data_IF_667427137303
#
_entry.id   IF_667427137303
#
_cell.length_a   1.000
_cell.length_b   1.000
_cell.length_c   1.000
_cell.angle_alpha   90.00
_cell.angle_beta   90.00
_cell.angle_gamma   90.00
#
_symmetry.space_group_name_H-M   'P 1'
#
loop_
_entity.id
_entity.type
_entity.pdbx_description
1 polymer ?
#
# COMPACT_ATOMS: atom_id res chain seq x y z
N UNK A 1 -15.42 47.66 -30.06
CA UNK A 1 -16.93 46.86 -29.66
C UNK A 1 -17.35 46.11 -28.80
N UNK A 2 -18.53 46.72 -27.92
CA UNK A 2 -19.04 46.41 -26.17
C UNK A 2 -20.10 45.48 -26.72
N UNK A 3 -20.20 44.35 -26.03
CA UNK A 3 -21.48 43.97 -25.96
C UNK A 3 -20.99 42.42 -24.98
N UNK A 4 -21.18 42.70 -23.23
CA UNK A 4 -22.72 42.73 -22.99
C UNK A 4 -23.38 41.27 -22.57
N UNK A 5 -23.28 40.99 -21.29
CA UNK A 5 -24.30 40.26 -20.87
C UNK A 5 -25.13 38.98 -21.09
N UNK A 6 -25.47 38.04 -20.31
CA UNK A 6 -26.34 37.43 -19.98
C UNK A 6 -26.20 36.67 -18.36
N UNK A 7 -26.51 37.33 -17.61
CA UNK A 7 -26.88 36.56 -16.06
C UNK A 7 -27.97 35.79 -15.66
N UNK A 8 -28.23 34.42 -15.62
CA UNK A 8 -29.15 33.37 -14.93
C UNK A 8 -28.32 32.72 -13.82
N UNK A 9 -28.74 33.05 -12.50
CA UNK A 9 -29.25 32.29 -11.07
C UNK A 9 -30.38 31.91 -11.20
N UNK A 10 -30.23 30.63 -10.53
CA UNK A 10 -31.17 29.77 -10.24
C UNK A 10 -31.01 29.36 -8.68
N UNK A 11 -31.84 29.56 -7.79
CA UNK A 11 -31.74 29.55 -6.38
C UNK A 11 -32.64 28.65 -6.65
N UNK A 12 -32.62 27.44 -6.19
CA UNK A 12 -33.56 26.65 -5.09
C UNK A 12 -32.99 26.27 -3.81
N UNK A 13 -33.92 26.63 -2.92
CA UNK A 13 -33.79 26.07 -1.83
C UNK A 13 -34.29 25.11 -0.98
N UNK A 14 -33.97 23.78 -0.64
CA UNK A 14 -34.49 22.68 -0.25
C UNK A 14 -34.09 22.99 1.07
N UNK A 15 -35.39 22.78 2.37
CA UNK A 15 -35.33 22.83 3.17
C UNK A 15 -35.20 21.18 3.81
N UNK A 16 -34.28 20.78 4.57
CA UNK A 16 -34.20 19.40 5.40
C UNK A 16 -34.34 19.50 6.41
N UNK A 17 -35.51 19.24 6.46
CA UNK A 17 -35.72 18.72 8.36
C UNK A 17 -35.18 18.07 9.25
N UNK A 18 -35.37 19.14 10.15
CA UNK A 18 -34.22 18.45 11.56
C UNK A 18 -34.92 16.77 12.20
N UNK A 19 -34.62 15.96 12.27
CA UNK A 19 -35.06 14.60 12.48
C UNK A 19 -34.74 14.72 14.22
N UNK A 20 -35.84 14.83 15.00
CA UNK A 20 -34.95 14.74 16.15
C UNK A 20 -34.75 13.71 16.80
N UNK A 21 -34.00 13.61 18.11
CA UNK A 21 -33.75 12.21 18.72
C UNK A 21 -34.64 11.12 19.44
N UNK A 22 -34.14 9.75 18.71
CA UNK A 22 -35.31 8.68 18.94
C UNK A 22 -35.15 8.16 19.99
N UNK A 23 -36.01 7.77 20.82
CA UNK A 23 -36.18 7.67 22.28
C UNK A 23 -35.74 6.51 22.67
N UNK A 24 -34.76 6.20 23.77
CA UNK A 24 -34.19 5.31 24.22
C UNK A 24 -35.08 3.82 24.56
N UNK A 25 -34.86 2.99 23.92
CA UNK A 25 -35.79 1.57 23.88
C UNK A 25 -35.50 0.56 25.32
N UNK A 26 -36.43 0.86 26.50
CA UNK A 26 -36.40 0.00 27.27
C UNK A 26 -35.37 -1.63 27.03
N UNK A 27 -35.22 -1.45 28.48
CA UNK A 27 -34.20 -2.94 28.80
C UNK A 27 -35.09 -3.81 29.04
N UNK A 28 -34.73 -4.90 28.29
CA UNK A 28 -35.60 -6.19 28.71
C UNK A 28 -34.98 -6.78 29.96
N UNK A 29 -35.52 -7.53 31.22
CA UNK A 29 -34.96 -7.81 31.91
C UNK A 29 -34.71 -9.60 32.22
N UNK A 30 -33.43 -9.69 32.24
CA UNK A 30 -32.95 -11.52 31.71
C UNK A 30 -33.65 -11.95 32.52
N UNK A 31 -34.64 -13.18 31.82
CA UNK A 31 -35.27 -13.89 31.95
C UNK A 31 -34.33 -15.20 32.10
N UNK A 32 -34.78 -16.11 33.18
CA UNK A 32 -33.81 -16.69 33.89
C UNK A 32 -33.61 -17.85 32.90
N UNK A 33 -32.39 -18.79 32.57
CA UNK A 33 -32.02 -19.93 31.53
C UNK A 33 -32.07 -20.72 33.08
N UNK A 34 -32.34 -22.04 31.68
CA UNK A 34 -32.74 -23.05 32.31
C UNK A 34 -31.69 -24.23 33.04
N UNK A 35 -32.05 -25.00 34.07
CA UNK A 35 -31.13 -25.54 34.96
C UNK A 35 -30.54 -26.85 34.02
N UNK A 36 -29.39 -26.63 34.13
CA UNK A 36 -28.10 -27.63 33.44
C UNK A 36 -28.21 -28.63 34.12
N UNK A 37 -29.16 -29.69 33.42
CA UNK A 37 -28.87 -31.42 33.35
C UNK A 37 -27.45 -31.89 33.21
N UNK A 38 -27.10 -32.34 34.17
CA UNK A 38 -26.02 -33.34 34.38
C UNK A 38 -25.69 -34.22 32.97
N UNK A 39 -24.72 -34.01 32.43
CA UNK A 39 -24.83 -35.31 31.25
C UNK A 39 -23.80 -36.48 32.40
N UNK A 40 -24.51 -37.64 31.77
CA UNK A 40 -23.54 -39.04 32.26
C UNK A 40 -22.09 -38.97 31.65
N UNK A 41 -20.90 -39.39 32.40
CA UNK A 41 -19.39 -39.54 31.48
C UNK A 41 -19.26 -40.20 30.51
N UNK A 42 -19.44 -40.19 29.52
CA UNK A 42 -19.39 -40.95 28.44
C UNK A 42 -17.69 -41.60 28.38
N UNK A 43 -17.46 -42.73 28.12
CA UNK A 43 -16.05 -43.63 28.28
C UNK A 43 -15.44 -43.04 27.41
N UNK A 44 -14.25 -42.75 27.47
CA UNK A 44 -13.42 -42.27 26.54
C UNK A 44 -13.21 -43.67 25.27
N UNK A 45 -13.55 -42.36 24.09
CA UNK A 45 -13.38 -43.91 22.78
C UNK A 45 -11.90 -43.72 22.01
N UNK A 46 -11.20 -44.74 21.44
CA UNK A 46 -10.83 -45.25 21.21
C UNK A 46 -10.03 -44.07 20.25
N UNK A 47 -8.64 -43.63 20.59
CA UNK A 47 -8.38 -42.69 19.14
C UNK A 47 -8.03 -42.50 18.28
N UNK A 48 -9.08 -42.11 17.41
CA UNK A 48 -8.51 -42.28 15.89
C UNK A 48 -6.74 -41.53 15.51
N UNK A 49 -5.91 -42.34 15.07
CA UNK A 49 -4.97 -41.99 14.33
C UNK A 49 -5.08 -39.79 14.23
N UNK A 50 -4.45 -39.62 14.52
CA UNK A 50 -4.76 -37.78 14.56
C UNK A 50 -3.84 -37.74 13.22
N UNK A 51 -4.44 -37.50 12.34
CA UNK A 51 -3.71 -36.66 11.09
C UNK A 51 -3.02 -35.76 11.70
N UNK A 52 -1.40 -35.61 11.58
CA UNK A 52 -0.71 -35.23 12.75
C UNK A 52 -0.85 -33.77 11.65
N UNK A 53 -1.36 -32.79 11.97
CA UNK A 53 -1.66 -31.50 11.54
C UNK A 53 -0.43 -30.43 10.76
N UNK A 54 1.37 -31.13 10.95
CA UNK A 54 2.16 -30.48 10.80
C UNK A 54 3.04 -31.07 9.99
N UNK A 55 3.00 -30.96 8.76
CA UNK A 55 3.93 -30.49 7.80
C UNK A 55 3.22 -29.11 6.86
N UNK A 56 3.15 -28.29 7.93
CA UNK A 56 2.30 -26.85 7.22
C UNK A 56 4.22 -26.47 6.60
N UNK A 57 4.05 -26.71 5.07
CA UNK A 57 5.58 -26.51 4.39
C UNK A 57 5.25 -24.94 4.57
N UNK A 58 6.13 -24.12 5.27
CA UNK A 58 6.67 -22.52 5.81
C UNK A 58 7.13 -22.58 4.37
N UNK A 59 6.21 -21.48 3.94
CA UNK A 59 5.87 -20.57 2.55
C UNK A 59 6.64 -19.66 2.87
N UNK A 60 7.47 -19.18 2.39
CA UNK A 60 8.40 -17.71 2.35
C UNK A 60 7.66 -17.03 0.84
N UNK A 61 7.54 -15.89 1.66
CA UNK A 61 7.34 -14.88 0.34
C UNK A 61 8.74 -13.79 0.11
N UNK A 62 8.90 -13.82 -1.42
CA UNK A 62 9.41 -13.00 -1.94
C UNK A 62 8.89 -12.03 -2.58
N UNK A 63 9.26 -10.51 -2.75
CA UNK A 63 8.74 -9.74 -3.30
C UNK A 63 9.64 -8.91 -4.21
N UNK A 64 9.83 -9.00 -5.24
CA UNK A 64 10.88 -8.58 -6.55
C UNK A 64 9.72 -7.01 -6.87
N UNK A 65 10.76 -5.83 -6.85
CA UNK A 65 9.96 -5.03 -7.31
C UNK A 65 10.91 -4.42 -8.69
N UNK A 66 10.38 -3.76 -9.49
CA UNK A 66 11.08 -3.05 -10.45
C UNK A 66 10.33 -1.95 -10.85
N UNK A 67 11.58 -0.85 -10.80
CA UNK A 67 10.85 0.24 -11.04
C UNK A 67 11.52 0.82 -12.26
N UNK A 68 11.07 1.14 -12.95
CA UNK A 68 11.28 2.30 -14.70
C UNK A 68 10.64 3.71 -14.84
N UNK A 69 11.32 4.14 -15.18
CA UNK A 69 11.27 5.75 -15.24
C UNK A 69 11.05 5.58 -17.29
N UNK A 70 10.11 6.09 -17.69
CA UNK A 70 9.38 6.44 -19.01
C UNK A 70 8.93 7.69 -19.10
N UNK A 71 9.19 8.15 -20.26
CA UNK A 71 8.58 9.32 -20.96
C UNK A 71 7.11 9.96 -20.56
N UNK A 72 6.92 11.32 -20.30
CA UNK A 72 5.72 11.24 -19.80
C UNK A 72 4.37 11.10 -20.37
N UNK A 73 3.45 10.32 -20.13
CA UNK A 73 1.98 10.21 -20.99
C UNK A 73 2.48 8.60 -21.62
N UNK A 74 3.93 8.06 -21.71
CA UNK A 74 3.92 6.89 -22.34
C UNK A 74 3.38 5.59 -21.66
N UNK A 75 2.65 5.72 -20.42
CA UNK A 75 2.27 4.75 -19.22
C UNK A 75 0.87 5.49 -19.17
N UNK A 76 0.78 6.58 -18.26
CA UNK A 76 -0.50 7.37 -18.34
C UNK A 76 -1.57 7.44 -18.85
N UNK A 77 -1.45 8.19 -20.19
CA UNK A 77 -2.09 7.99 -21.02
C UNK A 77 -2.06 7.19 -22.05
N UNK A 78 -1.59 5.94 -21.68
CA UNK A 78 -1.47 4.52 -23.09
C UNK A 78 -2.66 3.54 -22.68
N UNK A 79 -3.83 3.33 -23.28
CA UNK A 79 -4.83 2.42 -23.26
C UNK A 79 -4.42 1.18 -24.02
N UNK A 80 -2.96 1.11 -24.43
CA UNK A 80 -2.35 -0.43 -25.05
C UNK A 80 -1.64 -0.65 -23.53
N UNK A 81 -0.84 -0.21 -22.92
CA UNK A 81 -0.29 -0.24 -21.76
C UNK A 81 -1.45 -0.89 -20.67
N UNK A 82 -2.92 -0.57 -20.39
CA UNK A 82 -3.73 -0.37 -19.41
C UNK A 82 -4.39 -1.77 -19.99
N UNK A 83 -4.62 -1.90 -21.45
CA UNK A 83 -5.55 -3.53 -21.63
C UNK A 83 -4.89 -4.81 -21.05
N UNK A 84 -3.44 -4.30 -20.39
CA UNK A 84 -2.92 -5.88 -19.92
C UNK A 84 -2.83 -5.60 -18.50
N UNK A 85 -3.81 -4.63 -17.54
CA UNK A 85 -3.77 -4.57 -16.44
C UNK A 85 -5.35 -4.60 -16.15
N UNK A 86 -5.91 -5.62 -15.45
CA UNK A 86 -7.08 -5.53 -14.46
C UNK A 86 -7.40 -4.74 -13.81
N UNK A 87 -7.83 -3.65 -13.57
CA UNK A 87 -8.15 -2.16 -12.57
C UNK A 87 -9.07 -2.68 -11.42
N UNK A 88 -10.37 -3.79 -12.47
CA UNK A 88 -11.58 -4.36 -11.16
C UNK A 88 -10.73 -4.92 -10.53
N UNK A 89 -9.79 -5.91 -10.39
CA UNK A 89 -8.95 -6.56 -9.34
C UNK A 89 -8.82 -6.01 -8.13
N UNK A 90 -8.72 -4.33 -8.20
CA UNK A 90 -8.65 -3.53 -6.80
C UNK A 90 -10.08 -3.02 -6.32
N UNK A 91 -10.55 -2.82 -5.35
CA UNK A 91 -11.48 -2.34 -4.73
C UNK A 91 -12.19 -1.11 -5.49
N UNK A 92 -13.12 -0.83 -5.83
CA UNK A 92 -13.42 0.26 -6.93
C UNK A 92 -13.43 1.60 -6.46
N UNK A 93 -14.31 1.91 -5.19
CA UNK A 93 -14.05 2.55 -4.34
C UNK A 93 -12.41 3.53 -4.10
N UNK A 94 -11.30 2.24 -3.60
CA UNK A 94 -10.46 2.99 -3.69
C UNK A 94 -9.49 3.44 -4.89
N UNK A 95 -9.92 2.18 -5.95
CA UNK A 95 -9.63 2.85 -7.31
C UNK A 95 -9.80 4.09 -7.93
N UNK A 96 -11.17 4.36 -7.58
CA UNK A 96 -11.40 6.00 -7.92
C UNK A 96 -10.69 6.90 -7.26
N UNK A 97 -11.01 6.76 -5.74
CA UNK A 97 -9.81 7.43 -5.19
C UNK A 97 -8.25 7.79 -5.30
N UNK A 98 -7.90 6.50 -5.72
CA UNK A 98 -6.69 6.63 -6.41
C UNK A 98 -6.47 7.19 -7.57
N UNK A 99 -7.08 7.26 -8.64
CA UNK A 99 -7.31 7.79 -9.53
C UNK A 99 -7.74 9.32 -9.56
N UNK A 100 -8.74 9.71 -8.59
CA UNK A 100 -8.45 11.22 -8.30
C UNK A 100 -7.30 11.74 -7.94
N UNK A 101 -6.80 11.16 -6.93
CA UNK A 101 -5.65 12.00 -6.10
C UNK A 101 -3.75 11.40 -7.38
N UNK A 102 -4.53 11.23 -8.52
CA UNK A 102 -2.69 10.64 -9.55
C UNK A 102 -2.52 9.68 -9.83
N UNK A 103 -2.72 8.63 -8.67
CA UNK A 103 -2.31 6.89 -9.04
C UNK A 103 -3.60 6.10 -9.30
N UNK A 104 -2.81 5.13 -10.45
CA UNK A 104 -3.61 4.48 -11.49
C UNK A 104 -3.02 2.89 -10.92
N UNK A 105 -3.98 2.47 -10.53
CA UNK A 105 -3.30 0.72 -10.13
C UNK A 105 -4.21 -0.48 -10.75
N UNK A 106 -3.39 -1.76 -10.69
CA UNK A 106 -4.14 -2.83 -11.27
C UNK A 106 -3.04 -3.97 -11.19
N UNK A 107 -3.75 -5.29 -11.47
CA UNK A 107 -3.04 -6.47 -11.12
C UNK A 107 -3.07 -7.18 -12.79
N UNK A 108 -1.54 -7.06 -13.24
CA UNK A 108 -1.19 -7.47 -14.50
C UNK A 108 -0.99 -9.46 -14.28
N UNK A 109 -1.75 -10.11 -15.09
CA UNK A 109 -1.54 -11.64 -15.12
C UNK A 109 -0.22 -12.28 -15.35
N UNK A 110 0.08 -13.43 -15.27
CA UNK A 110 1.49 -13.75 -15.40
C UNK A 110 1.74 -13.54 -16.88
N UNK A 111 0.34 -14.23 -17.77
CA UNK A 111 0.67 -14.35 -19.54
C UNK A 111 1.22 -13.07 -19.70
N UNK A 112 0.71 -12.12 -19.18
CA UNK A 112 0.81 -10.47 -19.61
C UNK A 112 2.35 -10.37 -19.72
N UNK A 113 3.09 -11.06 -18.65
CA UNK A 113 4.98 -10.69 -18.23
C UNK A 113 5.12 -10.36 -19.45
N UNK A 114 5.57 -11.18 -20.35
CA UNK A 114 6.64 -11.10 -21.73
C UNK A 114 6.12 -9.41 -22.21
N UNK A 115 4.87 -9.22 -22.15
CA UNK A 115 4.78 -7.33 -22.91
C UNK A 115 5.58 -6.27 -21.54
N UNK A 116 5.38 -7.01 -20.55
CA UNK A 116 5.90 -6.10 -19.31
C UNK A 116 7.74 -6.09 -19.67
N UNK A 117 7.94 -7.34 -19.75
CA UNK A 117 9.58 -7.70 -19.72
C UNK A 117 9.92 -7.08 -20.97
N UNK A 118 9.55 -7.05 -21.89
CA UNK A 118 9.67 -6.13 -23.33
C UNK A 118 9.70 -4.61 -23.03
N UNK A 119 8.56 -4.30 -22.31
CA UNK A 119 8.85 -3.13 -21.62
C UNK A 119 9.81 -2.40 -20.62
N UNK A 120 10.48 -2.68 -20.02
CA UNK A 120 11.38 -3.06 -19.30
C UNK A 120 12.98 -3.13 -19.92
N UNK A 121 12.63 -3.99 -20.76
CA UNK A 121 14.38 -4.05 -21.85
C UNK A 121 14.06 -2.61 -22.73
N UNK A 122 13.15 -2.47 -22.78
CA UNK A 122 13.17 -1.06 -23.92
C UNK A 122 13.60 0.26 -22.83
N UNK A 123 13.15 0.60 -21.43
CA UNK A 123 13.21 1.40 -20.77
C UNK A 123 14.24 1.02 -19.87
N UNK A 124 15.30 1.36 -19.23
CA UNK A 124 16.03 1.01 -18.49
C UNK A 124 15.86 1.01 -16.62
N UNK A 125 15.80 0.12 -16.36
CA UNK A 125 14.91 -0.09 -15.05
C UNK A 125 16.34 0.16 -14.27
N UNK A 126 15.59 1.61 -13.42
CA UNK A 126 16.61 2.24 -12.64
C UNK A 126 17.15 1.43 -11.12
N UNK A 127 15.91 0.86 -10.83
CA UNK A 127 16.07 0.33 -9.22
C UNK A 127 15.29 -1.15 -9.88
N UNK A 128 16.12 -1.97 -9.34
CA UNK A 128 15.55 -3.37 -9.22
C UNK A 128 15.71 -3.72 -7.65
N UNK A 129 14.45 -3.73 -6.36
CA UNK A 129 14.78 -3.64 -5.19
C UNK A 129 14.28 -5.47 -4.46
N UNK A 130 14.81 -6.17 -4.06
CA UNK A 130 14.31 -7.37 -3.38
C UNK A 130 13.86 -7.37 -2.39
N UNK A 131 12.86 -8.33 -1.87
CA UNK A 131 12.62 -8.29 -0.32
C UNK A 131 12.13 -9.74 0.06
N UNK A 132 12.86 -10.10 0.96
CA UNK A 132 12.57 -11.93 0.86
C UNK A 132 11.91 -11.89 2.36
N UNK A 133 10.53 -12.55 3.04
CA UNK A 133 9.91 -12.63 4.03
C UNK A 133 10.01 -14.81 4.64
N UNK A 134 10.60 -14.54 5.89
CA UNK A 134 10.12 -15.61 6.55
C UNK A 134 8.60 -15.85 6.84
N UNK A 135 8.08 -17.17 6.87
CA UNK A 135 7.33 -17.17 6.45
C UNK A 135 5.82 -16.62 7.69
N UNK A 136 6.43 -16.27 9.01
CA UNK A 136 5.54 -15.76 9.99
C UNK A 136 5.80 -13.91 10.11
N UNK A 137 6.44 -13.38 9.49
CA UNK A 137 6.75 -12.47 9.88
C UNK A 137 6.06 -11.25 8.28
N UNK A 138 5.18 -10.42 8.51
CA UNK A 138 4.93 -9.37 7.42
C UNK A 138 6.21 -8.41 6.66
N UNK A 139 6.38 -8.40 5.75
CA UNK A 139 7.52 -7.97 5.07
C UNK A 139 7.19 -6.28 4.78
N UNK A 140 8.30 -5.66 5.28
CA UNK A 140 7.89 -4.32 4.86
C UNK A 140 9.33 -3.52 4.13
N UNK A 141 9.33 -2.54 2.95
CA UNK A 141 9.94 -2.02 2.03
C UNK A 141 9.35 -0.61 1.83
N UNK A 142 10.31 0.17 1.88
CA UNK A 142 10.39 2.10 2.11
C UNK A 142 10.85 2.26 0.99
N UNK A 143 10.10 2.72 -0.15
CA UNK A 143 10.50 3.24 -1.62
C UNK A 143 10.66 4.41 -1.61
N UNK A 144 12.12 5.25 -1.27
CA UNK A 144 12.53 6.54 -1.92
C UNK A 144 11.94 7.21 -3.28
N UNK A 145 10.97 8.19 -3.07
CA UNK A 145 10.19 8.52 -4.20
C UNK A 145 11.04 9.79 -4.91
N UNK A 146 10.95 10.52 -3.94
CA UNK A 146 11.70 11.97 -3.91
C UNK A 146 11.82 12.47 -2.77
N UNK A 147 13.68 12.46 -2.44
CA UNK A 147 14.49 13.44 -1.22
C UNK A 147 13.88 14.07 -1.17
N UNK A 148 14.93 15.50 0.14
CA UNK A 148 15.05 16.11 0.18
C UNK A 148 14.89 17.37 -0.43
N UNK A 149 12.86 17.45 -0.71
CA UNK A 149 12.09 18.03 -1.09
C UNK A 149 12.30 19.57 -0.49
N UNK A 150 12.67 20.69 -0.57
CA UNK A 150 12.38 22.48 0.29
C UNK A 150 11.44 22.48 0.58
N UNK A 151 10.46 22.84 -0.60
CA UNK A 151 8.57 22.64 0.01
C UNK A 151 7.85 22.29 -1.43
N UNK A 152 6.97 21.49 -0.42
CA UNK A 152 5.93 21.52 -1.61
C UNK A 152 4.40 21.34 -1.04
N UNK A 153 3.36 21.65 -2.04
CA UNK A 153 2.16 21.29 -1.28
C UNK A 153 1.01 19.81 -2.07
N UNK A 154 0.65 19.91 -1.14
CA UNK A 154 0.14 18.34 -2.15
C UNK A 154 -1.24 18.89 -1.78
N UNK A 155 -2.69 18.59 -2.82
CA UNK A 155 -3.56 18.50 -2.28
C UNK A 155 -3.98 16.83 -3.04
N UNK A 156 -5.21 16.38 -1.99
CA UNK A 156 -5.44 15.11 -2.03
C UNK A 156 -6.96 15.07 -1.73
N UNK A 157 -7.77 14.13 -1.85
CA UNK A 157 -9.21 13.74 -1.94
C UNK A 157 -9.20 12.19 -1.18
N UNK A 158 -10.05 13.02 -0.05
CA UNK A 158 -10.13 11.99 1.16
C UNK A 158 -11.15 10.79 0.55
N UNK A 159 -11.99 10.56 1.65
CA UNK A 159 -13.43 9.67 1.57
C UNK A 159 -14.35 10.73 1.29
N UNK A 160 -15.35 10.69 0.14
CA UNK A 160 -16.38 11.85 0.27
C UNK A 160 -15.82 12.62 -1.24
N UNK A 161 -14.51 12.43 -1.26
CA UNK A 161 -14.24 13.05 -2.08
C UNK A 161 -13.96 14.66 -1.68
N UNK A 162 -13.56 14.97 -0.35
CA UNK A 162 -13.62 16.29 0.33
C UNK A 162 -11.96 16.44 -0.27
N UNK A 163 -11.41 17.61 -0.74
CA UNK A 163 -10.30 18.07 -0.92
C UNK A 163 -9.64 18.81 0.15
N UNK A 164 -8.20 18.02 0.62
CA UNK A 164 -7.42 18.80 1.52
C UNK A 164 -6.07 19.20 1.04
N UNK A 165 -5.62 19.95 1.46
CA UNK A 165 -4.44 20.92 0.83
C UNK A 165 -3.71 20.80 2.25
N UNK A 166 -1.64 20.51 2.04
CA UNK A 166 -1.38 20.74 3.22
C UNK A 166 0.14 21.08 2.34
N UNK A 167 1.03 21.82 2.86
CA UNK A 167 2.51 22.10 2.53
C UNK A 167 3.37 21.69 3.54
N UNK A 168 4.47 20.78 3.30
CA UNK A 168 5.49 20.66 3.83
C UNK A 168 6.46 21.29 3.45
N UNK A 169 7.57 21.28 4.03
CA UNK A 169 9.36 22.07 4.28
C UNK A 169 9.97 20.70 4.66
N UNK A 170 10.96 21.20 4.03
CA UNK A 170 12.26 19.99 3.63
C UNK A 170 11.54 18.65 3.99
N UNK A 171 10.97 17.94 3.36
CA UNK A 171 10.31 16.73 3.38
C UNK A 171 11.13 15.68 2.31
N UNK A 172 10.43 13.88 2.31
CA UNK A 172 10.98 12.88 1.91
C UNK A 172 9.64 12.58 1.42
N UNK A 173 9.41 12.16 0.22
CA UNK A 173 8.39 11.30 -0.24
C UNK A 173 8.87 9.71 -0.62
N UNK A 174 8.14 9.19 0.14
CA UNK A 174 7.98 7.80 0.50
C UNK A 174 6.97 6.60 0.00
N UNK A 175 6.96 5.61 -0.26
CA UNK A 175 5.92 4.95 -0.33
C UNK A 175 6.19 3.92 0.27
N UNK A 176 5.49 3.37 1.15
CA UNK A 176 5.80 2.80 2.46
C UNK A 176 4.53 1.06 2.04
N UNK A 177 5.60 -0.21 1.70
CA UNK A 177 4.88 -1.27 1.33
C UNK A 177 4.81 -2.09 2.33
N UNK A 178 3.80 -2.64 2.58
CA UNK A 178 4.10 -4.07 3.22
C UNK A 178 3.44 -4.91 2.67
N UNK A 179 3.81 -6.80 2.79
CA UNK A 179 3.54 -7.88 2.34
C UNK A 179 3.36 -8.95 3.00
N UNK A 180 2.80 -9.50 3.04
CA UNK A 180 2.32 -11.12 3.66
C UNK A 180 1.36 -11.86 3.04
N UNK A 181 1.37 -13.22 3.26
CA UNK A 181 0.41 -13.85 2.85
C UNK A 181 -1.14 -14.10 3.25
N UNK A 182 -1.67 -14.19 2.11
CA UNK A 182 -3.31 -13.66 2.31
C UNK A 182 -4.00 -14.59 2.74
N UNK A 183 -4.63 -13.36 4.20
CA UNK A 183 -5.58 -14.74 5.36
C UNK A 183 -6.59 -15.51 4.06
N UNK A 184 -6.51 -16.71 4.37
CA UNK A 184 -7.67 -17.29 4.24
C UNK A 184 -7.68 -18.04 2.53
N UNK A 185 -6.55 -17.18 2.04
CA UNK A 185 -6.34 -17.45 0.62
C UNK A 185 -5.19 -18.11 0.11
N UNK A 186 -4.81 -19.27 0.01
CA UNK A 186 -3.88 -20.01 -0.43
C UNK A 186 -3.79 -20.12 -1.44
N UNK A 187 -1.73 -19.79 -2.23
CA UNK A 187 -1.64 -18.80 -3.33
C UNK A 187 -1.99 -17.49 -3.47
N UNK A 188 -1.94 -16.56 -2.86
CA UNK A 188 -2.33 -15.47 -2.77
C UNK A 188 -1.01 -14.35 -1.53
N UNK A 189 -0.51 -12.77 -2.30
CA UNK A 189 -0.17 -12.22 -1.63
C UNK A 189 -0.77 -10.88 -1.28
N UNK A 190 -1.24 -10.49 0.21
CA UNK A 190 -1.60 -9.53 0.26
C UNK A 190 -0.69 -8.55 0.53
N UNK A 191 -0.57 -7.27 -0.54
CA UNK A 191 0.02 -6.21 -1.03
C UNK A 191 -0.56 -4.82 0.17
N UNK A 192 0.30 -4.29 0.73
CA UNK A 192 -0.63 -2.71 1.30
C UNK A 192 0.36 -1.62 0.72
N UNK A 193 0.10 -0.77 -0.02
CA UNK A 193 0.85 -0.04 -0.34
C UNK A 193 0.13 1.58 0.74
N UNK A 194 1.00 2.36 1.14
CA UNK A 194 0.69 3.79 1.53
C UNK A 194 1.60 4.78 1.26
N UNK A 195 1.20 5.83 0.40
CA UNK A 195 1.74 7.25 0.71
C UNK A 195 2.69 7.76 1.75
N UNK A 196 3.32 8.29 1.91
CA UNK A 196 4.07 8.78 3.22
C UNK A 196 5.28 10.04 2.55
N UNK A 197 4.44 11.00 3.72
CA UNK A 197 5.37 12.83 3.79
C UNK A 197 6.21 12.87 4.94
N UNK A 198 7.76 12.47 4.72
CA UNK A 198 8.06 12.48 5.92
C UNK A 198 8.94 14.04 6.06
N UNK A 199 8.16 15.07 6.95
CA UNK A 199 8.98 15.89 7.09
C UNK A 199 9.95 16.16 8.38
N UNK A 200 11.23 16.76 7.82
CA UNK A 200 12.44 16.56 8.83
C UNK A 200 12.22 17.96 9.19
N UNK A 201 11.52 18.51 10.32
CA UNK A 201 11.32 19.41 11.16
C UNK A 201 12.68 19.77 11.96
N UNK A 202 13.59 20.33 11.89
CA UNK A 202 14.82 20.59 12.73
C UNK A 202 14.42 21.97 14.01
N UNK A 203 14.25 21.30 15.37
CA UNK A 203 14.14 22.43 16.29
C UNK A 203 15.44 22.65 17.06
N UNK A 204 15.51 23.58 17.43
CA UNK A 204 16.65 24.22 18.47
C UNK A 204 15.99 23.64 19.52
N UNK A 205 16.78 22.72 20.77
CA UNK A 205 16.49 22.83 21.47
C UNK A 205 17.60 22.84 22.49
N UNK A 206 17.38 23.98 23.37
CA UNK A 206 18.43 24.49 24.73
C UNK A 206 17.89 22.65 25.57
N UNK A 207 19.52 22.65 25.59
CA UNK A 207 19.46 21.75 26.78
C UNK A 207 21.03 22.11 27.87
N UNK A 208 20.12 22.32 28.82
CA UNK A 208 20.90 23.11 29.87
C UNK A 208 21.48 24.63 30.07
N UNK A 209 21.90 25.25 30.43
CA UNK A 209 22.09 26.40 30.71
C UNK A 209 23.83 27.23 29.87
N UNK A 210 24.15 26.12 28.68
CA UNK A 210 24.92 26.84 27.84
C UNK A 210 25.17 25.77 26.21
N UNK A 211 24.48 24.84 26.25
CA UNK A 211 24.77 24.52 24.57
C UNK A 211 23.30 23.85 24.08
N UNK A 212 23.34 24.77 23.00
CA UNK A 212 22.37 24.44 22.14
C UNK A 212 22.82 23.31 21.40
N UNK A 213 21.75 22.15 21.20
CA UNK A 213 22.14 20.96 20.48
C UNK A 213 20.86 21.30 19.66
N UNK A 214 20.75 21.01 18.24
CA UNK A 214 20.20 20.89 17.31
C UNK A 214 19.73 19.35 17.42
N UNK A 215 17.67 19.52 17.49
CA UNK A 215 17.94 18.16 17.62
C UNK A 215 16.83 17.86 16.14
N UNK A 216 17.00 16.64 14.92
CA UNK A 216 16.10 16.38 13.90
C UNK A 216 14.85 15.90 14.63
N UNK A 217 13.76 16.62 14.95
CA UNK A 217 12.31 15.84 14.73
C UNK A 217 12.09 15.39 13.82
N UNK A 218 11.86 14.11 13.50
CA UNK A 218 11.01 13.27 12.36
C UNK A 218 9.62 13.53 12.71
N UNK A 219 8.46 13.53 11.91
CA UNK A 219 7.05 13.82 11.63
C UNK A 219 7.27 12.57 10.48
N UNK A 220 6.33 11.75 10.41
CA UNK A 220 6.05 11.01 9.42
C UNK A 220 4.85 11.54 9.30
N UNK A 221 4.20 11.72 8.27
CA UNK A 221 3.22 11.48 7.89
C UNK A 221 2.36 11.13 6.62
N UNK A 222 1.60 10.02 7.60
CA UNK A 222 1.05 8.48 6.37
C UNK A 222 -0.24 9.04 6.18
N UNK A 223 -0.51 8.93 4.76
CA UNK A 223 -1.76 8.82 4.07
C UNK A 223 -2.80 7.72 3.88
N UNK A 224 -2.98 7.06 5.28
CA UNK A 224 -3.83 6.43 5.29
C UNK A 224 -4.97 5.93 4.58
N UNK A 225 -5.93 7.06 3.98
CA UNK A 225 -6.83 7.50 3.06
C UNK A 225 -6.56 7.06 2.14
N UNK A 226 -5.48 7.00 1.48
CA UNK A 226 -4.92 6.36 0.14
C UNK A 226 -3.96 4.87 0.31
N UNK A 227 -4.43 4.45 1.61
CA UNK A 227 -3.62 3.04 1.34
C UNK A 227 -4.32 2.39 0.35
N UNK A 228 -4.05 1.67 -0.43
CA UNK A 228 -4.31 0.47 -1.31
C UNK A 228 -3.78 -0.98 -0.22
N UNK A 229 -5.01 -1.42 -0.43
CA UNK A 229 -4.80 -3.18 -0.26
C UNK A 229 -5.46 -4.12 -0.66
N UNK A 230 -4.24 -4.96 -1.59
CA UNK A 230 -5.06 -5.63 -2.67
C UNK A 230 -4.16 -7.46 -2.31
N UNK A 231 -5.15 -8.52 -2.60
CA UNK A 231 -4.41 -9.37 -2.73
C UNK A 231 -4.38 -10.18 -3.93
N UNK A 232 -2.71 -10.09 -4.43
CA UNK A 232 -2.21 -10.44 -5.77
C UNK A 232 -1.93 -11.74 -5.89
N UNK A 233 -2.37 -12.56 -6.65
CA UNK A 233 -1.94 -14.42 -6.73
C UNK A 233 -0.38 -14.40 -7.26
N UNK A 234 -0.39 -15.55 -6.47
CA UNK A 234 1.21 -16.04 -6.67
C UNK A 234 1.45 -15.77 -8.93
N UNK A 235 3.07 -15.61 -8.98
CA UNK A 235 2.91 -15.19 -10.54
C UNK A 235 2.13 -14.43 -11.34
N UNK A 236 1.22 -13.66 -10.39
CA UNK A 236 0.35 -12.22 -10.86
C UNK A 236 1.76 -11.20 -10.39
N UNK A 237 1.22 -9.64 -10.79
CA UNK A 237 1.86 -8.93 -10.26
C UNK A 237 1.02 -7.85 -10.20
N UNK A 238 1.61 -6.88 -9.40
CA UNK A 238 0.70 -5.30 -9.11
C UNK A 238 1.28 -4.34 -9.89
N UNK A 239 0.51 -3.62 -10.44
CA UNK A 239 1.23 -2.52 -11.40
C UNK A 239 0.72 -1.18 -10.44
N UNK A 240 2.11 -0.08 -10.35
CA UNK A 240 1.60 0.74 -9.64
C UNK A 240 1.92 2.56 -10.60
N UNK A 241 1.14 3.31 -11.14
CA UNK A 241 1.66 4.24 -12.34
C UNK A 241 1.08 5.71 -12.15
N UNK A 242 1.32 6.70 -13.18
CA UNK A 242 0.72 7.97 -12.41
C UNK A 242 -0.68 7.50 -13.53
N UNK A 243 -1.73 7.99 -12.81
CA UNK A 243 -3.10 8.44 -13.73
C UNK A 243 -2.92 10.00 -14.30
N UNK A 244 -3.97 9.96 -15.05
CA UNK A 244 -3.70 11.33 -16.00
C UNK A 244 -4.15 12.75 -15.47
N UNK A 245 -4.75 11.89 -13.98
CA UNK A 245 -4.95 13.64 -12.93
C UNK A 245 -3.45 13.85 -11.94
N UNK A 246 -2.30 12.81 -12.65
CA UNK A 246 -1.12 13.26 -12.22
C UNK A 246 -0.40 13.93 -12.70
N UNK A 247 -1.47 15.04 -14.07
CA UNK A 247 -1.09 15.97 -14.42
C UNK A 247 -0.94 17.80 -13.96
N UNK A 248 -1.62 17.29 -12.65
CA UNK A 248 -1.70 18.25 -12.01
C UNK A 248 -0.73 18.39 -11.10
N UNK A 249 -0.38 19.73 -11.04
CA UNK A 249 1.12 20.45 -10.67
C UNK A 249 1.09 20.28 -9.06
N UNK A 250 -0.29 19.44 -7.99
CA UNK A 250 0.02 19.45 -6.91
C UNK A 250 -1.02 18.41 -6.40
N UNK A 251 -1.29 17.37 -7.22
CA UNK A 251 -1.93 15.94 -6.59
C UNK A 251 -0.54 15.36 -6.28
N UNK A 252 -0.98 14.23 -5.11
CA UNK A 252 0.06 13.67 -4.62
C UNK A 252 0.57 12.54 -5.63
N UNK A 253 0.01 12.04 -6.54
CA UNK A 253 0.74 11.09 -7.53
C UNK A 253 1.70 11.67 -8.21
N UNK A 254 1.75 13.38 -8.75
CA UNK A 254 2.83 13.92 -9.28
C UNK A 254 3.61 14.01 -8.30
N UNK A 255 3.33 14.20 -7.03
CA UNK A 255 4.86 14.33 -6.67
C UNK A 255 5.22 12.88 -6.06
N UNK A 256 4.56 11.91 -6.29
CA UNK A 256 5.61 10.65 -6.04
C UNK A 256 5.88 9.62 -7.34
N UNK A 257 5.27 10.02 -8.36
CA UNK A 257 5.60 9.16 -9.08
C UNK A 257 5.76 9.79 -10.64
N UNK A 258 5.94 11.01 -10.76
CA UNK A 258 6.55 12.10 -11.46
C UNK A 258 7.87 12.82 -11.03
N UNK A 259 8.60 12.95 -12.27
CA UNK A 259 10.17 13.68 -12.11
C UNK A 259 10.29 14.19 -12.80
N UNK A 260 10.61 16.27 -12.85
CA UNK A 260 10.23 17.29 -13.49
C UNK A 260 11.94 16.99 -13.92
N UNK A 261 12.66 16.29 -14.97
CA UNK A 261 13.99 16.73 -15.10
C UNK A 261 13.82 18.14 -16.32
N UNK A 262 14.97 18.59 -16.21
CA UNK A 262 15.55 19.51 -16.65
C UNK A 262 15.19 19.75 -18.24
N UNK A 263 15.26 18.72 -18.74
CA UNK A 263 15.25 18.50 -20.43
C UNK A 263 14.21 17.85 -20.78
N UNK A 264 13.35 16.38 -19.52
CA UNK A 264 11.92 15.84 -19.88
C UNK A 264 11.41 15.77 -18.55
N UNK A 265 10.32 15.88 -18.90
CA UNK A 265 9.12 15.14 -17.96
C UNK A 265 8.97 13.55 -17.74
N UNK A 266 9.42 12.84 -17.13
CA UNK A 266 8.91 11.34 -16.76
C UNK A 266 8.08 11.00 -15.62
N UNK A 267 7.99 9.88 -15.92
CA UNK A 267 7.11 8.65 -15.19
C UNK A 267 7.33 7.64 -14.38
N UNK A 268 7.40 7.71 -13.92
CA UNK A 268 8.10 6.51 -12.69
C UNK A 268 6.64 5.29 -12.80
N UNK A 269 7.16 3.74 -13.14
CA UNK A 269 6.05 2.63 -13.13
C UNK A 269 6.70 1.89 -11.96
N UNK A 270 6.05 1.43 -11.32
CA UNK A 270 6.32 0.34 -9.72
C UNK A 270 5.68 -1.08 -10.48
N UNK A 271 6.12 -1.88 -10.40
CA UNK A 271 5.60 -3.62 -10.34
C UNK A 271 6.26 -4.40 -9.40
N UNK A 272 5.09 -4.98 -8.92
CA UNK A 272 5.19 -5.85 -7.65
C UNK A 272 5.22 -7.22 -8.07
N UNK A 273 6.41 -8.30 -7.86
CA UNK A 273 6.09 -9.52 -8.05
C UNK A 273 6.25 -10.18 -7.17
N UNK A 274 5.21 -10.99 -6.68
CA UNK A 274 5.04 -11.33 -5.63
C UNK A 274 5.73 -12.98 -6.10
N UNK A 275 6.84 -13.94 -5.16
CA UNK A 275 7.16 -15.36 -5.81
C UNK A 275 6.97 -15.54 -4.30
N UNK A 276 6.66 -17.28 -4.40
CA UNK A 276 6.83 -18.49 -3.37
C UNK A 276 8.10 -19.01 -3.44
N UNK A 277 8.76 -18.80 -2.17
CA UNK A 277 10.16 -19.95 -1.79
C UNK A 277 9.17 -20.80 -1.08
N UNK A 278 9.98 -22.37 -1.76
CA UNK A 278 9.71 -23.49 -0.68
C UNK A 278 10.97 -23.43 0.00
N UNK A 279 10.87 -22.63 1.22
CA UNK A 279 12.50 -22.76 2.14
C UNK A 279 12.98 -24.72 1.81
N UNK A 280 13.51 -24.86 1.56
CA UNK A 280 14.32 -26.38 1.69
C UNK A 280 13.65 -27.05 3.19
N UNK A 281 12.86 -27.85 3.16
CA UNK A 281 12.76 -28.36 4.92
C UNK A 281 14.15 -28.27 4.94
N UNK A 282 14.72 -27.72 6.45
CA UNK A 282 15.95 -28.20 7.13
C UNK A 282 15.73 -29.12 7.73
N UNK A 283 16.46 -30.18 6.70
CA UNK A 283 16.52 -31.84 6.69
C UNK A 283 16.68 -32.16 8.82
N UNK A 284 15.80 -32.73 9.23
CA UNK A 284 15.74 -32.78 10.23
C UNK A 284 16.92 -33.56 10.71
N UNK A 285 18.37 -32.88 11.35
CA UNK A 285 19.05 -33.66 11.91
C UNK A 285 20.49 -33.66 11.11
N UNK A 286 20.81 -32.79 10.12
CA UNK A 286 22.15 -32.89 10.12
C UNK A 286 22.72 -32.02 11.41
N UNK A 287 23.11 -32.47 12.64
CA UNK A 287 23.49 -32.03 13.70
C UNK A 287 24.72 -31.06 12.71
N UNK A 288 24.38 -29.31 13.75
CA UNK A 288 25.66 -28.76 13.29
C UNK A 288 26.74 -29.08 13.96
N UNK A 289 27.88 -29.49 13.36
CA UNK A 289 29.23 -29.77 13.92
C UNK A 289 29.73 -28.49 13.58
N UNK A 290 29.05 -27.38 15.16
CA UNK A 290 30.47 -26.34 15.41
C UNK A 290 31.71 -27.24 15.37
N UNK A 291 32.60 -26.36 14.43
CA UNK A 291 33.92 -26.45 14.52
C UNK A 291 34.91 -26.62 15.46
N UNK A 292 34.67 -27.17 16.61
CA UNK A 292 35.51 -26.82 18.15
C UNK A 292 36.76 -26.61 17.72
N UNK A 293 37.04 -25.09 17.96
CA UNK A 293 38.03 -24.07 17.78
C UNK A 293 39.11 -25.11 18.33
N UNK A 294 40.82 -24.50 17.65
CA UNK A 294 41.52 -24.88 18.29
C UNK A 294 41.86 -23.57 19.37
N UNK A 295 41.75 -23.66 20.35
CA UNK A 295 42.23 -22.76 21.78
C UNK A 295 43.78 -22.68 20.91
N UNK A 296 44.68 -22.16 21.38
CA UNK A 296 45.72 -21.42 21.10
C UNK A 296 46.60 -22.36 21.94
#
# INVERSE_FOLDING_TARGET
>A
MRLAGIIAALLLAGCTGERGPEPARPTRPAGGGPVRRLEPVRPPRPSVPRDDPRSRSLMAVHMTLHRMTVPWGAVSRSEEFWKHVDEQAVDPAAAARLQVNGFRVGIGRADDWPYFRRLLEQHPVERQVESCLRPETAGFMTLEMKLSVDVQTIFDFGPGGVMTGRTYEKCDNLLAVSFQPAPRKIGYVRVALTPVVRSLRTRLVAVGDVEQTEVKFVHPEKYFDLGLTVNVAMDDFLVVAPSPHAAASTSLGRHFLVADAAAERTEQVLIFVPRVYRTPDEAPGRPSTVPAGRGP
#
